data_IF_052346107232
#
_entry.id   IF_052346107232
#
_cell.length_a   1.000
_cell.length_b   1.000
_cell.length_c   1.000
_cell.angle_alpha   90.00
_cell.angle_beta   90.00
_cell.angle_gamma   90.00
#
_symmetry.space_group_name_H-M   'P 1'
#
loop_
_entity.id
_entity.type
_entity.pdbx_description
1 polymer ?
#
# COMPACT_ATOMS: atom_id res chain seq x y z
N UNK A 1 18.19 -10.28 22.28
CA UNK A 1 16.42 -10.37 23.10
C UNK A 1 15.59 -10.17 21.81
N UNK A 2 14.57 -10.51 21.62
CA UNK A 2 13.68 -11.34 20.60
C UNK A 2 12.94 -9.35 20.90
N UNK A 3 12.28 -8.98 19.64
CA UNK A 3 11.39 -7.64 20.15
C UNK A 3 10.15 -8.24 20.87
N UNK A 4 9.10 -7.60 21.29
CA UNK A 4 8.05 -8.04 21.88
C UNK A 4 6.66 -8.05 20.40
N UNK A 5 6.11 -8.87 20.58
CA UNK A 5 4.88 -8.69 19.27
C UNK A 5 4.18 -7.71 19.21
N UNK A 6 4.16 -6.94 17.51
CA UNK A 6 3.41 -6.24 17.69
C UNK A 6 2.09 -6.35 18.01
N UNK A 7 0.95 -5.73 18.38
CA UNK A 7 -0.01 -5.91 18.70
C UNK A 7 -1.23 -4.90 17.15
N UNK A 8 -1.86 -5.31 16.65
CA UNK A 8 -2.75 -4.58 15.70
C UNK A 8 -4.07 -4.77 15.77
N UNK A 9 -5.35 -3.72 15.51
CA UNK A 9 -6.56 -4.14 15.35
C UNK A 9 -6.87 -3.65 13.67
N UNK A 10 -8.16 -4.72 13.17
CA UNK A 10 -8.52 -4.61 12.14
C UNK A 10 -9.48 -3.44 12.32
N UNK A 11 -9.81 -2.56 11.20
CA UNK A 11 -10.66 -1.33 11.27
C UNK A 11 -11.92 -2.10 9.91
N UNK A 12 -12.97 -2.68 10.63
CA UNK A 12 -14.00 -3.15 9.70
C UNK A 12 -14.68 -2.83 8.74
N UNK A 13 -14.51 -2.59 7.72
CA UNK A 13 -15.75 -1.64 6.77
C UNK A 13 -16.62 -2.30 6.57
N UNK A 14 -16.98 -3.98 6.69
CA UNK A 14 -17.79 -4.82 7.26
C UNK A 14 -18.94 -4.26 7.72
N UNK A 15 -18.66 -4.14 9.13
CA UNK A 15 -19.73 -3.68 10.17
C UNK A 15 -19.56 -2.49 10.62
N UNK A 16 -18.81 -1.21 10.52
CA UNK A 16 -19.22 0.08 10.33
C UNK A 16 -18.83 1.03 9.70
N UNK A 17 -19.27 1.90 9.97
CA UNK A 17 -18.90 3.25 9.10
C UNK A 17 -17.82 4.01 8.75
N UNK A 18 -17.12 4.37 8.12
CA UNK A 18 -16.01 5.06 7.38
C UNK A 18 -15.14 6.03 9.02
N UNK A 19 -16.70 6.68 9.02
CA UNK A 19 -16.40 7.79 10.37
C UNK A 19 -16.13 7.04 12.06
N UNK A 20 -16.40 6.25 11.88
CA UNK A 20 -17.19 5.41 13.39
C UNK A 20 -15.61 4.92 13.37
N UNK A 21 -15.15 3.91 12.42
CA UNK A 21 -13.83 3.26 12.30
C UNK A 21 -12.51 4.60 12.26
N UNK A 22 -12.87 6.02 11.63
CA UNK A 22 -11.82 6.96 12.50
C UNK A 22 -11.83 7.42 13.37
N UNK A 23 -12.77 6.99 14.37
CA UNK A 23 -12.80 7.44 15.76
C UNK A 23 -12.47 6.15 16.59
N UNK A 24 -12.38 5.06 16.40
CA UNK A 24 -12.09 3.83 16.37
C UNK A 24 -10.30 3.96 16.17
N UNK A 25 -9.78 3.94 15.07
CA UNK A 25 -8.58 4.26 14.21
C UNK A 25 -7.19 4.87 15.53
N UNK A 26 -8.36 6.34 16.28
CA UNK A 26 -7.87 7.10 16.64
C UNK A 26 -7.62 6.49 18.13
N UNK A 27 -8.90 5.92 18.86
CA UNK A 27 -8.84 5.15 19.75
C UNK A 27 -7.44 4.46 20.46
N UNK A 28 -7.54 3.19 19.32
CA UNK A 28 -6.68 2.18 18.94
C UNK A 28 -5.22 2.68 19.43
N UNK A 29 -4.99 3.95 18.67
CA UNK A 29 -3.23 4.90 18.76
C UNK A 29 -3.45 5.16 20.37
N UNK A 30 -4.33 6.06 21.21
CA UNK A 30 -4.16 6.68 22.42
C UNK A 30 -3.94 5.45 23.29
N UNK A 31 -4.85 3.78 22.75
CA UNK A 31 -4.42 2.88 23.74
C UNK A 31 -3.62 2.29 23.64
N UNK A 32 -2.98 2.15 22.99
CA UNK A 32 -1.35 1.82 22.13
C UNK A 32 -0.80 0.68 21.08
N UNK A 33 -1.69 0.56 20.67
CA UNK A 33 -1.66 -0.48 19.45
C UNK A 33 -0.46 0.23 18.56
N UNK A 34 0.03 -0.57 17.82
CA UNK A 34 1.56 -0.76 17.07
C UNK A 34 0.80 -0.65 15.89
N UNK A 35 -0.63 -0.76 15.50
CA UNK A 35 -0.82 -0.83 13.96
C UNK A 35 -2.57 -1.09 13.94
N UNK A 36 -2.76 -0.56 12.46
CA UNK A 36 -3.90 -0.80 11.66
C UNK A 36 -3.85 -1.57 10.39
N UNK A 37 -4.91 -2.37 10.38
CA UNK A 37 -5.31 -2.83 9.24
C UNK A 37 -6.99 -2.77 8.80
N UNK A 38 -6.75 -2.60 7.21
CA UNK A 38 -8.58 -2.56 6.76
C UNK A 38 -8.32 -3.41 5.44
N UNK A 39 -9.75 -4.35 5.38
CA UNK A 39 -9.85 -4.73 3.84
C UNK A 39 -10.71 -3.80 3.29
N UNK A 40 -10.48 -4.15 2.17
CA UNK A 40 -11.39 -3.28 0.64
C UNK A 40 -12.29 -4.07 0.33
N UNK A 41 -13.89 -3.92 0.72
CA UNK A 41 -14.50 -4.31 -0.19
C UNK A 41 -15.81 -3.46 -1.00
N UNK A 42 -16.55 -4.29 -1.77
CA UNK A 42 -17.28 -3.51 -2.52
C UNK A 42 -19.07 -3.54 -2.15
N UNK A 43 -19.02 -4.73 -1.39
CA UNK A 43 -20.38 -4.92 -1.09
C UNK A 43 -20.29 -5.43 0.10
N UNK A 44 -21.24 -4.74 1.35
CA UNK A 44 -21.09 -6.03 2.94
C UNK A 44 -20.99 -7.51 2.72
N UNK A 45 -20.50 -8.07 3.41
CA UNK A 45 -21.12 -9.26 3.33
C UNK A 45 -21.98 -10.45 3.81
N UNK A 46 -22.90 -9.47 4.22
CA UNK A 46 -24.36 -9.58 4.38
C UNK A 46 -25.55 -8.44 5.06
N UNK A 47 -26.34 -8.36 4.88
CA UNK A 47 -26.98 -7.82 5.89
C UNK A 47 -27.23 -7.62 6.69
N UNK A 48 -26.50 -8.42 7.79
CA UNK A 48 -26.47 -8.57 9.38
C UNK A 48 -25.11 -7.30 9.50
N UNK A 49 -24.19 -7.25 8.86
CA UNK A 49 -23.15 -6.58 8.73
C UNK A 49 -23.12 -4.91 8.17
N UNK A 50 -24.12 -4.95 7.28
CA UNK A 50 -24.60 -3.85 6.55
C UNK A 50 -23.87 -2.30 6.26
N UNK A 51 -22.30 -2.60 6.44
CA UNK A 51 -21.33 -1.24 5.90
C UNK A 51 -20.34 -2.04 4.96
N UNK A 52 -19.96 -1.30 4.18
CA UNK A 52 -18.41 -1.44 2.94
C UNK A 52 -18.25 -0.51 2.71
N UNK A 53 -17.74 0.48 3.74
CA UNK A 53 -16.76 1.51 3.55
C UNK A 53 -15.77 1.94 2.02
N UNK A 54 -15.67 2.57 1.97
CA UNK A 54 -14.54 2.85 0.92
C UNK A 54 -12.99 2.86 1.27
N UNK A 55 -12.34 2.09 1.63
CA UNK A 55 -11.10 1.96 2.27
C UNK A 55 -10.16 2.99 2.30
N UNK A 56 -9.82 2.94 0.48
CA UNK A 56 -8.73 4.26 0.26
C UNK A 56 -9.17 5.79 0.99
N UNK A 57 -10.51 6.19 0.90
CA UNK A 57 -11.01 7.41 1.44
C UNK A 57 -10.95 7.59 3.01
N UNK A 58 -10.94 6.14 3.80
CA UNK A 58 -10.85 6.42 5.11
C UNK A 58 -9.01 6.37 5.21
N UNK A 59 -8.34 5.64 4.64
CA UNK A 59 -7.06 5.45 4.89
C UNK A 59 -6.54 6.57 4.95
N UNK A 60 -6.96 7.84 3.95
CA UNK A 60 -6.53 9.12 4.00
C UNK A 60 -6.30 10.17 5.17
N UNK A 61 -7.80 10.04 5.69
CA UNK A 61 -8.23 10.71 6.88
C UNK A 61 -8.00 9.78 8.21
N UNK A 62 -7.30 8.53 8.19
CA UNK A 62 -6.98 7.99 9.46
C UNK A 62 -5.36 8.37 9.38
N UNK A 63 -4.53 8.48 8.27
CA UNK A 63 -3.21 8.55 8.27
C UNK A 63 -2.76 9.93 8.63
N UNK A 64 -3.90 11.10 8.42
CA UNK A 64 -3.77 12.94 8.87
C UNK A 64 -4.29 12.62 10.07
N UNK A 65 -4.70 12.23 11.00
CA UNK A 65 -5.15 11.78 12.04
C UNK A 65 -4.11 11.37 13.00
N UNK A 66 -3.66 10.05 12.77
CA UNK A 66 -3.09 9.19 13.37
C UNK A 66 -1.76 9.19 13.34
N UNK A 67 -0.51 8.39 13.45
CA UNK A 67 0.48 7.80 13.74
C UNK A 67 1.30 6.38 13.44
N UNK A 68 -0.19 5.84 13.61
CA UNK A 68 -0.33 4.36 13.32
C UNK A 68 0.31 4.02 11.60
N UNK A 69 0.74 2.68 11.32
CA UNK A 69 1.09 2.28 10.36
C UNK A 69 0.08 1.52 10.45
N UNK A 70 -0.68 1.63 8.43
CA UNK A 70 -1.59 0.97 8.23
C UNK A 70 -1.75 0.19 7.00
N UNK A 71 -2.24 -1.22 7.38
CA UNK A 71 -2.01 -1.91 5.95
C UNK A 71 -3.40 -2.17 5.43
N UNK A 72 -3.41 -1.94 3.94
CA UNK A 72 -5.12 -2.38 3.36
C UNK A 72 -5.19 -3.06 2.26
N UNK A 73 -5.58 -3.93 2.50
CA UNK A 73 -5.87 -5.38 1.51
C UNK A 73 -7.00 -5.03 0.70
N UNK A 74 -6.46 -5.12 -0.67
CA UNK A 74 -7.54 -4.66 -2.16
C UNK A 74 -7.49 -5.93 -2.78
N UNK A 75 -8.24 -5.86 -3.40
CA UNK A 75 -8.27 -7.59 -4.47
C UNK A 75 -8.29 -6.57 -5.81
N UNK A 76 -6.76 -6.64 -6.25
CA UNK A 76 -6.72 -6.39 -7.79
C UNK A 76 -7.24 -6.85 -8.71
N UNK A 77 -6.67 -5.55 -9.63
CA UNK A 77 -7.59 -6.14 -11.36
C UNK A 77 -8.65 -5.66 -11.31
N UNK A 78 -10.02 -6.89 -11.08
CA UNK A 78 -11.29 -7.02 -11.99
C UNK A 78 -12.28 -5.35 -11.00
N UNK A 79 -11.68 -4.89 -9.75
CA UNK A 79 -12.51 -3.54 -9.52
C UNK A 79 -11.59 -2.70 -9.22
N UNK A 80 -10.56 -2.27 -9.53
CA UNK A 80 -10.07 -0.95 -9.76
C UNK A 80 -9.38 -0.99 -11.11
N UNK A 81 -9.76 0.35 -11.73
CA UNK A 81 -9.11 0.91 -12.83
C UNK A 81 -7.92 0.81 -13.18
N UNK A 82 -6.95 0.39 -13.95
CA UNK A 82 -5.29 -0.30 -14.22
C UNK A 82 -4.72 0.94 -13.78
N UNK A 83 -5.16 2.35 -14.23
CA UNK A 83 -4.46 3.39 -13.52
C UNK A 83 -3.73 3.06 -11.97
N UNK A 84 -4.00 2.18 -11.26
CA UNK A 84 -3.56 1.79 -10.01
C UNK A 84 -2.76 0.86 -10.67
N UNK A 85 -1.41 1.06 -10.64
CA UNK A 85 -0.41 -0.14 -11.91
C UNK A 85 0.00 -1.37 -11.51
N UNK A 86 -0.77 -2.32 -11.93
CA UNK A 86 -0.38 -3.81 -12.33
C UNK A 86 -0.35 -4.39 -13.91
N UNK A 87 0.96 -4.90 -13.35
CA UNK A 87 1.45 -5.54 -14.51
C UNK A 87 2.28 -6.79 -14.21
N UNK A 88 2.27 -7.96 -14.96
CA UNK A 88 3.17 -9.09 -15.06
C UNK A 88 4.14 -8.66 -15.94
N UNK A 89 4.11 -7.80 -16.89
CA UNK A 89 5.80 -7.38 -17.63
C UNK A 89 6.49 -6.73 -16.91
N UNK A 90 7.57 -7.22 -16.66
CA UNK A 90 9.11 -6.47 -15.78
C UNK A 90 8.81 -5.02 -16.92
N UNK A 91 9.15 -4.74 -18.15
CA UNK A 91 10.01 -4.31 -19.16
C UNK A 91 8.75 -2.94 -18.94
N UNK A 92 7.20 -3.36 -18.54
CA UNK A 92 6.39 -2.32 -18.58
C UNK A 92 6.27 -1.50 -17.17
N UNK A 93 6.99 -1.90 -16.17
CA UNK A 93 7.33 -1.88 -14.61
C UNK A 93 8.20 -0.92 -14.43
N UNK A 94 9.12 -1.06 -15.59
CA UNK A 94 10.40 -0.10 -15.40
C UNK A 94 10.73 0.82 -16.14
N UNK A 95 9.73 1.01 -17.36
CA UNK A 95 9.24 2.24 -17.77
C UNK A 95 8.38 2.96 -17.04
N UNK A 96 7.16 2.70 -16.40
CA UNK A 96 6.62 3.30 -15.63
C UNK A 96 7.52 4.00 -14.00
N UNK A 97 8.18 3.53 -13.02
CA UNK A 97 9.56 3.54 -12.42
C UNK A 97 9.84 5.20 -12.83
N UNK A 98 10.66 4.54 -14.29
CA UNK A 98 11.62 5.73 -15.20
C UNK A 98 10.31 7.36 -14.88
N UNK A 99 9.24 6.79 -15.24
CA UNK A 99 8.62 7.71 -15.55
C UNK A 99 8.08 8.55 -13.81
N UNK A 100 8.02 7.98 -13.29
CA UNK A 100 8.07 8.50 -11.88
C UNK A 100 9.13 9.18 -11.21
N UNK A 101 10.30 8.58 -11.36
CA UNK A 101 11.47 9.35 -11.19
C UNK A 101 11.85 10.14 -11.97
N UNK A 102 11.18 10.81 -13.14
CA UNK A 102 11.35 12.09 -14.00
C UNK A 102 10.29 13.49 -13.52
N UNK A 103 9.33 12.58 -12.70
CA UNK A 103 8.85 13.61 -11.72
C UNK A 103 9.80 14.57 -10.58
N UNK A 104 10.11 13.61 -10.29
CA UNK A 104 11.12 14.52 -8.51
C UNK A 104 11.05 13.73 -7.64
N UNK A 105 9.92 12.35 -7.22
CA UNK A 105 10.22 11.94 -6.68
C UNK A 105 11.69 11.34 -5.62
N UNK A 106 11.39 11.64 -4.15
CA UNK A 106 12.41 11.45 -3.89
C UNK A 106 12.96 9.83 -3.56
N UNK A 107 11.56 8.82 -3.35
CA UNK A 107 11.70 7.88 -3.06
C UNK A 107 10.38 7.28 -3.92
N UNK A 108 10.65 5.92 -4.06
CA UNK A 108 9.67 5.25 -4.77
C UNK A 108 9.86 3.66 -4.05
N UNK A 109 8.77 3.10 -3.62
CA UNK A 109 9.04 1.91 -2.76
C UNK A 109 8.31 0.63 -3.91
N UNK A 110 8.86 -0.52 -4.24
CA UNK A 110 8.50 -1.69 -4.99
C UNK A 110 7.61 -2.65 -3.95
N UNK A 111 6.38 -3.04 -3.75
CA UNK A 111 6.02 -4.14 -3.25
C UNK A 111 5.17 -5.33 -3.81
N UNK A 112 5.66 -6.66 -3.65
CA UNK A 112 5.64 -7.79 -4.22
C UNK A 112 4.64 -8.51 -3.38
N UNK A 113 3.61 -9.45 -3.59
CA UNK A 113 2.79 -9.80 -2.68
C UNK A 113 2.83 -11.84 -3.27
N UNK A 114 4.11 -11.83 -4.20
CA UNK A 114 4.19 -13.36 -4.25
C UNK A 114 5.13 -14.27 -3.61
N UNK A 115 5.20 -15.37 -3.13
CA UNK A 115 5.84 -15.94 -2.59
C UNK A 115 7.32 -16.18 -2.69
N UNK A 116 7.62 -15.83 -3.92
CA UNK A 116 8.81 -16.16 -4.76
C UNK A 116 10.02 -14.66 -4.52
N UNK A 117 10.15 -14.05 -3.57
CA UNK A 117 10.56 -12.47 -3.20
C UNK A 117 12.14 -12.29 -3.66
N UNK A 118 12.90 -14.09 -3.85
CA UNK A 118 14.03 -13.93 -4.33
C UNK A 118 14.14 -13.42 -6.25
N UNK A 119 12.80 -14.43 -6.81
CA UNK A 119 12.88 -13.64 -8.06
C UNK A 119 12.65 -11.92 -8.27
N UNK A 120 11.66 -11.88 -7.65
CA UNK A 120 11.37 -10.41 -7.70
C UNK A 120 12.62 -9.40 -7.51
N UNK A 121 13.40 -9.58 -6.03
CA UNK A 121 14.73 -8.94 -5.95
C UNK A 121 15.60 -9.28 -7.07
N UNK A 122 15.84 -10.32 -7.68
CA UNK A 122 16.46 -10.25 -8.82
C UNK A 122 15.99 -9.53 -10.09
N UNK A 123 14.87 -9.68 -10.57
CA UNK A 123 14.39 -8.76 -11.11
C UNK A 123 14.95 -7.25 -11.35
N UNK A 124 14.15 -6.50 -10.33
CA UNK A 124 14.08 -5.25 -10.08
C UNK A 124 15.25 -4.82 -9.06
N UNK A 125 16.27 -5.72 -8.75
CA UNK A 125 17.47 -5.74 -8.31
C UNK A 125 18.53 -5.15 -9.82
N UNK A 126 18.17 -5.64 -10.35
CA UNK A 126 18.74 -5.40 -11.69
C UNK A 126 18.43 -4.38 -12.16
N UNK A 127 17.30 -3.68 -12.29
CA UNK A 127 16.23 -2.62 -13.08
C UNK A 127 17.46 -1.54 -12.23
N UNK A 128 17.89 -1.88 -11.23
CA UNK A 128 18.64 -0.40 -10.35
C UNK A 128 20.22 -0.04 -11.19
N UNK A 129 20.60 -0.94 -12.05
CA UNK A 129 21.41 -1.14 -12.08
C UNK A 129 21.84 -0.72 -14.14
N UNK A 130 20.98 -0.49 -14.77
CA UNK A 130 20.37 0.28 -15.64
C UNK A 130 19.91 1.42 -15.40
N UNK A 131 19.48 1.84 -14.86
CA UNK A 131 19.37 3.06 -14.32
C UNK A 131 20.45 4.26 -13.63
N UNK A 132 21.51 3.18 -12.88
CA UNK A 132 22.01 4.01 -12.34
C UNK A 132 23.55 3.97 -13.24
N UNK A 133 23.73 4.18 -14.15
CA UNK A 133 24.72 4.19 -15.34
C UNK A 133 24.86 5.82 -15.26
N UNK A 134 26.13 6.05 -14.51
CA UNK A 134 26.61 7.97 -15.36
C UNK A 134 25.89 8.01 -16.51
N UNK A 135 25.37 9.03 -16.70
CA UNK A 135 25.11 9.70 -18.26
C UNK A 135 27.01 10.56 -18.39
N UNK A 136 27.65 9.66 -19.22
CA UNK A 136 29.17 9.44 -19.66
C UNK A 136 29.02 11.48 -20.13
N UNK A 137 29.65 12.22 -19.60
CA UNK A 137 29.95 13.46 -20.05
C UNK A 137 29.70 13.65 -21.71
N UNK A 138 29.37 14.74 -21.66
CA UNK A 138 29.26 15.79 -22.75
C UNK A 138 31.38 16.36 -23.26
N UNK A 139 31.54 16.26 -24.31
CA UNK A 139 32.30 16.49 -25.00
C UNK A 139 32.25 18.08 -25.31
N UNK A 140 33.24 18.80 -25.23
CA UNK A 140 33.33 20.27 -25.72
C UNK A 140 34.05 20.23 -27.52
#
# INVERSE_FOLDING_TARGET
MALPPRIGFHASHEQFSPSELLAVARAAEQTGFDCAMSSDHFRPWGLAQGHSGFAWSWLGAAMATTRLPFLVISAPGYRYHPAIWISSDLGWHAARIAELAELGFDEIQLHQVGRNQQAFIDAFGGARAACAAPLRGEPE
#
